data_IF_130720010378
#
_entry.id   IF_130720010378
#
_cell.length_a   1.000
_cell.length_b   1.000
_cell.length_c   1.000
_cell.angle_alpha   90.00
_cell.angle_beta   90.00
_cell.angle_gamma   90.00
#
_symmetry.space_group_name_H-M   'P 1'
#
loop_
_entity.id
_entity.type
_entity.pdbx_description
1 polymer ?
#
# COMPACT_ATOMS: atom_id res chain seq x y z
N UNK A 1 -23.12 12.47 -10.19
CA UNK A 1 -23.28 13.14 -11.55
C UNK A 1 -22.49 13.43 -12.20
N UNK A 2 -22.24 13.48 -13.53
CA UNK A 2 -21.54 13.97 -14.71
C UNK A 2 -21.86 15.64 -14.26
N UNK A 3 -20.84 16.59 -14.47
CA UNK A 3 -20.72 17.77 -14.45
C UNK A 3 -21.78 18.34 -15.66
N UNK A 4 -23.26 18.67 -16.08
CA UNK A 4 -24.09 19.76 -16.74
C UNK A 4 -23.93 20.48 -16.94
N UNK A 5 -22.51 20.87 -18.24
CA UNK A 5 -22.21 21.90 -19.11
C UNK A 5 -20.76 22.28 -18.36
N UNK A 6 -19.66 21.02 -17.76
CA UNK A 6 -18.37 21.53 -17.67
C UNK A 6 -17.56 21.52 -19.43
N UNK A 7 -16.93 22.48 -19.85
CA UNK A 7 -16.13 22.79 -21.55
C UNK A 7 -15.02 21.60 -21.10
N UNK A 8 -14.41 21.00 -19.79
CA UNK A 8 -13.14 20.26 -19.30
C UNK A 8 -13.79 18.76 -19.53
N UNK A 9 -14.89 18.56 -19.69
CA UNK A 9 -15.24 17.28 -19.71
C UNK A 9 -15.91 16.53 -21.06
N UNK A 10 -15.45 15.73 -21.78
CA UNK A 10 -16.27 15.33 -22.84
C UNK A 10 -16.67 14.13 -22.79
N UNK A 11 -17.83 13.47 -23.29
CA UNK A 11 -18.37 12.34 -23.79
C UNK A 11 -17.30 11.00 -23.96
N UNK A 12 -16.63 11.90 -24.57
CA UNK A 12 -15.09 10.95 -25.04
C UNK A 12 -14.15 11.06 -23.89
N UNK A 13 -13.38 10.02 -23.12
CA UNK A 13 -12.39 10.16 -22.59
C UNK A 13 -11.87 9.28 -23.15
N UNK A 14 -10.62 9.68 -23.77
CA UNK A 14 -9.27 9.14 -25.01
C UNK A 14 -9.58 7.30 -25.23
N UNK A 15 -10.81 7.21 -26.06
CA UNK A 15 -11.35 5.81 -26.22
C UNK A 15 -12.12 5.35 -25.66
N UNK A 16 -12.48 5.91 -24.40
CA UNK A 16 -13.88 5.72 -23.57
C UNK A 16 -14.73 6.37 -23.99
N UNK A 17 -16.23 5.65 -24.85
CA UNK A 17 -17.43 6.79 -24.73
C UNK A 17 -18.39 6.57 -23.79
N UNK A 18 -18.24 7.59 -22.18
CA UNK A 18 -19.39 7.30 -21.63
C UNK A 18 -20.66 7.21 -21.97
N UNK A 19 -21.64 6.33 -21.75
CA UNK A 19 -22.69 6.08 -22.00
C UNK A 19 -23.68 7.19 -21.25
N UNK A 20 -24.58 8.11 -22.38
CA UNK A 20 -25.51 8.91 -22.18
C UNK A 20 -25.88 8.93 -20.78
N UNK A 21 -26.54 7.86 -20.34
CA UNK A 21 -27.49 7.58 -19.22
C UNK A 21 -26.69 7.74 -17.60
N UNK A 22 -25.28 7.32 -18.16
CA UNK A 22 -24.48 7.41 -16.88
C UNK A 22 -24.00 8.98 -17.17
N UNK A 23 -24.18 9.96 -17.61
CA UNK A 23 -23.86 11.04 -17.54
C UNK A 23 -25.31 11.94 -17.26
N UNK A 24 -26.91 11.73 -17.63
CA UNK A 24 -27.77 12.03 -17.32
C UNK A 24 -28.51 12.08 -15.77
N UNK A 25 -28.08 10.51 -15.97
CA UNK A 25 -29.09 9.96 -14.49
C UNK A 25 -27.86 9.97 -13.78
N UNK A 26 -27.01 9.42 -14.21
CA UNK A 26 -25.77 9.36 -13.48
C UNK A 26 -25.92 7.41 -13.02
N UNK A 27 -24.75 6.88 -12.22
CA UNK A 27 -24.90 5.35 -11.38
C UNK A 27 -24.93 4.98 -10.21
N UNK A 28 -26.09 4.23 -9.90
CA UNK A 28 -26.65 4.37 -8.40
C UNK A 28 -25.49 4.09 -7.64
N UNK A 29 -25.59 3.83 -6.22
CA UNK A 29 -24.74 3.58 -5.38
C UNK A 29 -22.53 3.51 -5.86
N UNK A 30 -22.38 4.54 -6.60
CA UNK A 30 -21.17 4.33 -6.81
C UNK A 30 -20.73 6.04 -6.68
N UNK A 31 -19.83 6.31 -6.00
CA UNK A 31 -19.09 7.34 -5.88
C UNK A 31 -17.46 7.31 -6.77
N UNK A 32 -16.68 6.46 -7.88
CA UNK A 32 -16.44 6.72 -8.68
C UNK A 32 -16.50 5.19 -10.01
N UNK A 33 -16.12 5.28 -11.08
CA UNK A 33 -16.56 4.37 -11.78
C UNK A 33 -15.62 4.61 -13.08
N UNK A 34 -14.69 3.40 -12.85
CA UNK A 34 -13.45 3.35 -13.74
C UNK A 34 -13.42 2.25 -14.79
N UNK A 35 -13.78 2.74 -16.00
CA UNK A 35 -13.51 2.23 -17.12
C UNK A 35 -12.77 1.75 -17.67
N UNK A 36 -12.37 0.20 -17.79
CA UNK A 36 -10.85 -0.37 -17.82
C UNK A 36 -11.34 -0.93 -19.97
N UNK A 37 -9.89 -0.13 -20.48
CA UNK A 37 -9.50 -0.69 -21.75
C UNK A 37 -8.60 -1.03 -22.14
N UNK A 38 -8.34 -1.55 -23.35
CA UNK A 38 -7.07 -2.53 -23.71
C UNK A 38 -6.14 -1.58 -25.08
N UNK A 39 -5.34 -1.69 -25.25
CA UNK A 39 -4.71 -1.34 -26.35
C UNK A 39 -4.07 -2.62 -26.63
N UNK A 40 -3.29 -2.74 -27.75
CA UNK A 40 -2.28 -3.31 -28.42
C UNK A 40 -1.10 -2.68 -28.84
N UNK A 41 -0.16 -2.63 -28.30
CA UNK A 41 0.61 -1.49 -28.81
C UNK A 41 2.63 -2.44 -28.06
N UNK A 42 3.08 -3.34 -29.10
CA UNK A 42 4.11 -3.80 -28.25
C UNK A 42 5.39 -2.80 -28.76
N UNK A 43 5.51 -1.94 -29.07
CA UNK A 43 6.61 -0.95 -29.49
C UNK A 43 6.25 0.20 -28.16
N UNK A 44 5.06 0.10 -27.43
CA UNK A 44 5.21 1.37 -26.32
C UNK A 44 5.49 0.30 -25.10
N UNK A 45 5.99 1.14 -24.22
CA UNK A 45 6.60 1.00 -23.25
C UNK A 45 6.02 0.72 -21.71
N UNK A 46 4.93 1.02 -21.84
CA UNK A 46 3.94 1.57 -21.31
C UNK A 46 3.03 0.22 -20.84
N UNK A 47 2.34 -0.06 -19.60
CA UNK A 47 2.13 -1.25 -19.18
C UNK A 47 0.75 -1.02 -19.13
N UNK A 48 0.50 0.20 -18.51
CA UNK A 48 -0.88 0.92 -18.42
C UNK A 48 -0.49 2.48 -18.13
N UNK A 49 -1.80 2.97 -18.76
CA UNK A 49 -1.94 4.41 -18.40
C UNK A 49 -3.21 4.96 -17.66
N UNK A 50 -3.40 5.99 -16.87
CA UNK A 50 -4.86 5.97 -16.79
C UNK A 50 -4.66 7.91 -16.90
N UNK A 51 -6.23 8.28 -17.02
CA UNK A 51 -7.10 9.96 -16.60
C UNK A 51 -8.05 9.56 -15.72
N UNK A 52 -8.74 10.79 -15.26
CA UNK A 52 -9.96 11.23 -14.69
C UNK A 52 -10.42 11.41 -16.00
N UNK A 53 -11.42 11.37 -16.45
CA UNK A 53 -12.65 11.31 -17.35
C UNK A 53 -13.47 12.64 -16.82
N UNK A 54 -14.14 12.56 -15.28
CA UNK A 54 -14.93 13.49 -14.86
C UNK A 54 -14.60 13.84 -13.21
N UNK A 55 -14.79 14.96 -13.14
CA UNK A 55 -15.28 15.38 -11.84
C UNK A 55 -17.04 15.38 -11.35
N UNK A 56 -17.70 15.19 -9.97
CA UNK A 56 -18.77 15.55 -9.53
C UNK A 56 -18.96 16.97 -9.31
N UNK A 57 -19.90 17.15 -9.93
CA UNK A 57 -20.25 19.09 -9.33
C UNK A 57 -20.72 19.26 -8.23
N UNK A 58 -20.74 18.03 -7.14
CA UNK A 58 -21.08 18.89 -5.82
C UNK A 58 -20.81 18.26 -4.88
N UNK A 59 -19.25 17.08 -5.17
CA UNK A 59 -18.50 17.12 -3.95
C UNK A 59 -16.82 17.22 -5.05
N UNK A 60 -16.70 17.88 -6.11
CA UNK A 60 -15.89 18.29 -6.49
C UNK A 60 -14.80 17.26 -6.80
N UNK A 61 -14.89 16.14 -6.71
CA UNK A 61 -14.35 14.79 -6.75
C UNK A 61 -14.01 14.24 -7.95
N UNK A 62 -13.31 13.49 -8.50
CA UNK A 62 -13.36 12.12 -9.45
C UNK A 62 -14.25 11.82 -9.14
N UNK A 63 -15.40 11.42 -10.47
CA UNK A 63 -16.16 10.61 -10.45
C UNK A 63 -16.34 9.42 -11.38
N UNK A 64 -15.58 9.43 -12.87
CA UNK A 64 -15.22 8.77 -13.89
C UNK A 64 -13.76 8.78 -13.96
N UNK A 65 -13.36 7.55 -14.41
CA UNK A 65 -12.01 7.52 -14.69
C UNK A 65 -11.51 6.84 -15.93
N UNK A 66 -10.39 6.21 -16.10
CA UNK A 66 -10.22 5.32 -17.14
C UNK A 66 -8.85 4.95 -16.74
N UNK A 67 -8.91 3.62 -17.04
CA UNK A 67 -7.12 2.59 -16.91
C UNK A 67 -7.34 2.12 -18.29
N UNK A 68 -6.31 2.03 -18.98
CA UNK A 68 -6.00 1.78 -20.78
C UNK A 68 -4.71 0.67 -20.32
N UNK A 69 -4.64 -0.63 -20.74
CA UNK A 69 -4.08 -1.41 -20.45
C UNK A 69 -3.22 -1.86 -21.79
N UNK A 70 -1.87 -2.20 -21.66
CA UNK A 70 -1.14 -2.38 -23.28
C UNK A 70 -1.31 -4.52 -22.80
N UNK A 71 -1.85 -4.86 -24.19
CA UNK A 71 -1.75 -6.19 -24.23
C UNK A 71 -0.37 -6.51 -24.63
N UNK A 72 0.13 -5.54 -25.13
CA UNK A 72 1.65 -5.79 -26.18
C UNK A 72 2.44 -6.20 -25.42
N UNK A 73 2.80 -5.50 -23.67
CA UNK A 73 3.42 -5.79 -22.42
C UNK A 73 3.03 -6.44 -21.56
N UNK A 74 2.30 -6.11 -20.97
CA UNK A 74 1.22 -6.77 -19.87
C UNK A 74 1.31 -7.98 -19.91
N UNK A 75 0.89 -8.97 -19.17
CA UNK A 75 0.84 -10.29 -19.36
C UNK A 75 1.48 -11.62 -19.29
N UNK A 76 2.56 -10.91 -20.30
CA UNK A 76 3.67 -11.57 -21.51
C UNK A 76 4.55 -12.94 -20.44
N UNK A 77 4.65 -12.84 -19.47
CA UNK A 77 4.77 -14.18 -18.26
C UNK A 77 3.89 -14.87 -17.35
N UNK A 78 4.05 -16.19 -16.97
CA UNK A 78 2.79 -16.92 -16.31
C UNK A 78 3.35 -17.09 -14.84
N UNK A 79 3.82 -16.11 -14.11
CA UNK A 79 4.37 -16.39 -13.14
C UNK A 79 3.59 -15.30 -12.00
N UNK A 80 3.72 -15.48 -10.77
CA UNK A 80 3.08 -14.61 -10.04
C UNK A 80 3.89 -13.64 -9.41
N UNK A 81 5.49 -13.33 -9.36
CA UNK A 81 6.12 -12.26 -9.43
C UNK A 81 5.53 -11.30 -10.27
N UNK A 82 5.22 -11.68 -11.89
CA UNK A 82 5.11 -10.70 -13.02
C UNK A 82 3.81 -10.07 -12.95
N UNK A 83 2.82 -11.14 -12.18
CA UNK A 83 1.06 -10.88 -11.92
C UNK A 83 1.25 -9.82 -10.95
N UNK A 84 2.01 -10.30 -9.94
CA UNK A 84 2.30 -8.59 -8.84
C UNK A 84 2.23 -7.68 -9.36
N UNK A 85 3.71 -7.53 -10.04
CA UNK A 85 3.76 -6.39 -10.79
C UNK A 85 2.74 -5.69 -11.79
N UNK A 86 2.70 -6.48 -12.53
CA UNK A 86 1.38 -5.84 -13.22
C UNK A 86 0.20 -5.70 -12.60
N UNK A 87 -0.38 -6.15 -11.43
CA UNK A 87 -1.21 -5.68 -10.72
C UNK A 87 -0.44 -4.64 -10.06
N UNK A 88 0.42 -4.40 -9.18
CA UNK A 88 0.72 -3.11 -9.00
C UNK A 88 0.55 -2.09 -9.88
N UNK A 89 1.29 -1.78 -10.73
CA UNK A 89 0.99 -1.31 -12.03
C UNK A 89 -0.09 -0.73 -12.25
N UNK A 90 -1.65 -1.81 -12.17
CA UNK A 90 -2.77 -0.96 -12.35
C UNK A 90 -3.17 -0.28 -11.11
N UNK A 91 -2.66 -0.77 -9.89
CA UNK A 91 -2.92 0.10 -8.21
C UNK A 91 -2.48 1.35 -8.73
N UNK A 92 -1.06 1.91 -9.15
CA UNK A 92 -0.49 2.94 -9.01
C UNK A 92 -1.86 4.00 -10.61
N UNK A 93 -2.09 3.19 -11.80
CA UNK A 93 -2.82 3.88 -12.13
C UNK A 93 -4.11 4.15 -11.86
N UNK A 94 -4.48 3.67 -10.93
CA UNK A 94 -5.57 4.22 -9.85
C UNK A 94 -5.93 5.38 -9.00
N UNK A 95 -4.29 5.09 -8.51
CA UNK A 95 -4.18 6.16 -7.88
C UNK A 95 -3.79 7.70 -8.11
N UNK A 96 -3.56 7.64 -9.74
CA UNK A 96 -3.62 8.66 -10.43
C UNK A 96 -5.25 9.11 -10.95
N UNK A 97 -6.26 8.01 -10.95
CA UNK A 97 -7.37 8.10 -11.01
C UNK A 97 -8.57 8.92 -9.64
N UNK A 98 -7.56 8.47 -8.48
CA UNK A 98 -8.11 9.04 -7.32
C UNK A 98 -7.35 10.34 -7.45
N UNK A 99 -6.04 11.01 -7.49
CA UNK A 99 -6.50 12.55 -7.48
C UNK A 99 -4.82 12.72 -7.68
N UNK A 100 -3.65 11.64 -7.72
CA UNK A 100 -2.58 12.25 -7.37
C UNK A 100 -1.77 12.45 -8.92
N UNK A 101 -1.67 13.49 -10.06
CA UNK A 101 -1.14 13.97 -10.76
C UNK A 101 -0.86 15.29 -10.69
N UNK A 102 0.04 15.80 -11.67
CA UNK A 102 0.59 17.39 -11.46
C UNK A 102 -0.67 18.23 -11.89
N UNK A 103 -1.31 17.73 -12.96
CA UNK A 103 -2.36 18.36 -13.50
C UNK A 103 -3.84 18.25 -12.90
N UNK A 104 -4.08 17.42 -11.79
CA UNK A 104 -5.07 17.35 -11.12
C UNK A 104 -4.60 18.20 -9.83
N UNK A 105 -3.92 18.49 -9.55
CA UNK A 105 -3.33 19.13 -8.28
C UNK A 105 -4.13 20.84 -8.21
N UNK A 106 -4.64 21.38 -9.07
CA UNK A 106 -5.45 22.41 -9.73
C UNK A 106 -6.63 22.31 -9.02
N UNK A 107 -6.84 20.98 -8.99
CA UNK A 107 -8.42 20.41 -9.38
C UNK A 107 -8.76 19.70 -7.45
N UNK A 108 -7.34 20.00 -6.52
CA UNK A 108 -7.53 19.85 -5.25
C UNK A 108 -8.79 20.49 -4.79
N UNK A 109 -9.67 20.39 -3.48
CA UNK A 109 -10.20 21.27 -3.19
C UNK A 109 -9.58 22.22 -2.01
N UNK A 110 -9.44 23.61 -1.86
CA UNK A 110 -8.61 24.39 -1.43
C UNK A 110 -9.65 24.59 0.17
N UNK A 111 -8.97 24.07 1.40
CA UNK A 111 -9.39 23.77 2.39
C UNK A 111 -10.06 25.15 2.99
N UNK A 112 -9.33 26.00 2.74
CA UNK A 112 -10.34 27.42 3.22
C UNK A 112 -11.27 28.12 2.43
N UNK A 113 -11.67 27.54 0.84
CA UNK A 113 -12.89 28.17 0.01
C UNK A 113 -13.33 27.04 -0.35
N UNK A 114 -13.40 25.48 -0.16
CA UNK A 114 -14.54 24.34 -0.16
C UNK A 114 -14.42 24.79 -1.79
N UNK A 115 -13.34 25.20 -2.78
CA UNK A 115 -13.52 25.15 -4.13
C UNK A 115 -12.18 24.69 -4.61
N UNK A 116 -11.88 24.20 -5.81
CA UNK A 116 -10.77 23.55 -6.57
C UNK A 116 -9.74 25.19 -6.24
N UNK A 117 -8.56 24.82 -6.07
CA UNK A 117 -7.62 25.91 -6.13
C UNK A 117 -7.67 26.58 -7.59
N UNK A 118 -7.76 26.25 -8.70
CA UNK A 118 -7.60 26.05 -9.61
C UNK A 118 -6.29 26.30 -10.28
N UNK A 119 -5.91 26.85 -11.78
CA UNK A 119 -4.56 27.32 -12.26
C UNK A 119 -3.64 28.18 -11.01
N UNK A 120 -4.73 29.60 -10.64
CA UNK A 120 -3.93 30.51 -9.89
C UNK A 120 -4.11 30.32 -8.70
N UNK A 121 -4.52 29.60 -8.13
CA UNK A 121 -4.34 28.94 -6.79
C UNK A 121 -3.65 28.13 -6.39
N UNK A 122 -3.03 27.04 -7.61
CA UNK A 122 -1.55 25.96 -7.63
C UNK A 122 -0.19 26.58 -7.11
N UNK A 123 -0.11 28.00 -6.97
CA UNK A 123 0.86 28.76 -6.23
C UNK A 123 0.71 28.27 -4.57
N UNK A 124 -0.46 28.71 -3.80
CA UNK A 124 -1.07 28.61 -2.49
C UNK A 124 -0.03 27.08 -2.23
N UNK A 125 0.32 25.97 -2.82
CA UNK A 125 0.74 24.23 -2.71
C UNK A 125 1.99 23.92 -2.91
N UNK A 126 2.04 24.73 -4.29
CA UNK A 126 3.49 23.92 -5.29
C UNK A 126 4.09 24.92 -5.27
N UNK A 127 5.59 24.77 -5.94
CA UNK A 127 6.19 25.80 -6.26
C UNK A 127 8.01 25.11 -6.85
N UNK A 128 8.50 25.66 -7.98
CA UNK A 128 9.67 25.27 -8.32
C UNK A 128 10.74 25.54 -7.62
N UNK A 129 11.75 24.69 -7.45
CA UNK A 129 13.11 25.17 -6.72
C UNK A 129 14.15 24.11 -7.03
N UNK A 130 15.44 24.87 -6.69
CA UNK A 130 16.64 23.75 -7.39
C UNK A 130 16.95 23.02 -5.94
N UNK A 131 17.21 21.80 -6.53
CA UNK A 131 17.42 20.65 -5.84
C UNK A 131 18.67 19.87 -6.13
N UNK A 132 19.99 20.23 -5.56
CA UNK A 132 20.49 18.81 -6.58
C UNK A 132 21.05 19.67 -7.65
N UNK A 133 21.21 20.50 -7.99
CA UNK A 133 21.14 21.34 -9.12
C UNK A 133 20.26 21.06 -10.38
N UNK A 134 19.25 20.77 -10.28
CA UNK A 134 17.97 20.39 -11.09
C UNK A 134 17.02 21.23 -10.72
N UNK A 135 15.85 21.17 -11.28
CA UNK A 135 14.44 22.16 -11.21
C UNK A 135 13.29 21.41 -10.64
N UNK A 136 13.07 21.35 -9.38
CA UNK A 136 12.35 20.60 -8.87
C UNK A 136 10.82 21.64 -8.23
N UNK A 137 9.95 20.61 -8.55
CA UNK A 137 8.39 20.46 -8.07
C UNK A 137 8.38 20.52 -6.91
N UNK A 138 8.28 21.08 -5.55
CA UNK A 138 7.69 20.81 -4.57
C UNK A 138 6.14 20.96 -4.15
N UNK A 139 5.56 20.31 -3.52
CA UNK A 139 4.45 20.34 -3.03
C UNK A 139 4.19 20.25 -1.53
N UNK A 140 4.08 20.97 -0.92
CA UNK A 140 3.98 21.37 0.82
C UNK A 140 2.41 22.03 0.42
N UNK A 141 1.25 21.20 0.65
CA UNK A 141 -0.09 21.20 1.15
C UNK A 141 0.43 20.58 2.55
N UNK A 142 -1.06 20.62 3.40
CA UNK A 142 -1.05 21.05 5.15
C UNK A 142 -0.35 18.97 5.37
N UNK A 143 -1.01 18.18 5.01
CA UNK A 143 -0.49 16.93 5.42
C UNK A 143 0.59 16.71 4.95
N UNK A 144 0.80 16.62 3.60
CA UNK A 144 2.34 16.49 2.79
C UNK A 144 3.26 16.46 3.87
N UNK A 145 3.41 18.06 3.72
CA UNK A 145 4.58 19.07 4.37
C UNK A 145 4.78 18.17 5.70
N UNK A 146 3.68 17.93 6.48
CA UNK A 146 4.08 17.67 7.79
C UNK A 146 4.19 16.02 8.01
N UNK A 147 4.06 15.50 6.88
CA UNK A 147 3.95 13.87 6.41
C UNK A 147 6.12 13.68 6.62
N UNK A 148 6.26 14.82 5.43
CA UNK A 148 7.43 14.37 4.64
C UNK A 148 8.61 14.89 6.28
N UNK A 149 8.27 16.16 6.69
CA UNK A 149 9.10 16.41 7.97
C UNK A 149 9.72 15.19 9.03
N UNK A 150 8.08 14.75 9.31
CA UNK A 150 8.30 13.82 10.58
C UNK A 150 8.89 12.38 9.69
N UNK A 151 8.64 12.33 8.71
CA UNK A 151 9.25 11.27 7.87
C UNK A 151 10.56 10.83 7.77
N UNK A 152 10.71 11.77 7.02
CA UNK A 152 12.64 12.19 6.93
C UNK A 152 13.45 12.46 8.40
N UNK A 153 12.46 13.13 8.72
CA UNK A 153 13.18 14.38 10.54
C UNK A 153 13.94 15.74 9.87
N UNK A 154 13.24 16.08 9.03
CA UNK A 154 13.36 17.24 8.63
C UNK A 154 12.68 18.69 8.80
N UNK A 155 13.01 18.91 9.98
CA UNK A 155 12.20 20.27 10.37
C UNK A 155 12.11 21.51 9.15
N UNK A 156 13.24 21.32 8.12
CA UNK A 156 13.49 22.50 7.59
C UNK A 156 12.68 22.44 5.98
N UNK A 157 12.40 21.47 5.49
CA UNK A 157 11.93 20.77 4.58
C UNK A 157 10.76 21.65 3.99
N UNK A 158 10.92 22.26 2.68
CA UNK A 158 9.90 23.38 2.55
C UNK A 158 8.83 22.79 1.60
N UNK A 159 8.74 21.52 0.99
CA UNK A 159 7.90 20.91 0.33
C UNK A 159 8.13 19.74 0.10
N UNK A 160 7.65 18.02 -0.28
CA UNK A 160 7.71 17.21 -0.85
C UNK A 160 8.30 17.07 -2.39
N UNK A 161 9.07 16.49 -2.69
CA UNK A 161 9.43 15.91 -4.20
C UNK A 161 8.84 15.92 -4.71
N UNK A 162 8.54 16.13 -6.23
CA UNK A 162 7.77 15.58 -7.10
C UNK A 162 8.96 15.29 -8.35
N UNK A 163 8.49 14.09 -8.96
CA UNK A 163 9.55 13.80 -10.08
C UNK A 163 9.60 14.50 -10.94
N UNK A 164 11.11 14.86 -11.22
CA UNK A 164 12.13 16.14 -11.73
C UNK A 164 12.68 15.66 -13.07
N UNK A 165 12.48 14.12 -13.22
CA UNK A 165 13.60 13.78 -14.75
C UNK A 165 11.85 12.91 -15.56
N UNK A 166 12.19 12.96 -17.02
CA UNK A 166 11.31 12.18 -16.92
C UNK A 166 10.57 13.18 -18.75
N UNK A 167 9.14 12.85 -19.23
CA UNK A 167 8.54 13.20 -19.80
C UNK A 167 7.17 13.59 -19.26
N UNK A 168 6.15 14.49 -19.78
CA UNK A 168 5.12 15.06 -19.80
C UNK A 168 4.30 13.64 -18.89
N UNK A 169 4.35 12.52 -19.03
CA UNK A 169 3.71 11.47 -17.90
C UNK A 169 4.65 11.24 -17.13
N UNK A 170 5.25 11.65 -16.82
CA UNK A 170 6.49 11.90 -15.81
C UNK A 170 6.65 12.41 -14.83
N UNK A 171 6.94 13.71 -15.16
CA UNK A 171 6.73 15.00 -14.37
C UNK A 171 6.19 15.15 -13.65
N UNK A 172 6.47 15.40 -12.30
CA UNK A 172 5.17 16.52 -11.49
C UNK A 172 3.85 15.82 -11.34
N UNK A 173 4.17 14.67 -11.60
CA UNK A 173 2.73 13.32 -11.21
C UNK A 173 3.16 12.15 -10.36
N UNK A 174 4.52 11.93 -9.97
CA UNK A 174 4.94 10.81 -9.24
C UNK A 174 5.50 11.71 -7.74
N UNK A 175 6.27 11.38 -7.15
CA UNK A 175 7.05 11.29 -5.99
C UNK A 175 8.45 11.20 -6.70
N UNK A 176 9.52 12.02 -6.27
CA UNK A 176 10.86 12.16 -6.44
C UNK A 176 11.54 10.48 -5.92
N UNK A 177 11.69 9.81 -7.17
CA UNK A 177 12.41 8.62 -7.07
C UNK A 177 13.56 8.55 -5.84
N UNK A 178 14.52 9.70 -5.66
CA UNK A 178 15.60 9.43 -5.43
C UNK A 178 15.21 9.62 -3.20
N UNK A 179 13.89 9.76 -3.42
CA UNK A 179 13.80 10.06 -1.78
C UNK A 179 12.42 8.96 -1.62
N UNK A 180 11.72 8.66 -1.89
CA UNK A 180 10.59 7.17 -1.89
C UNK A 180 10.88 5.88 -3.05
N UNK A 181 12.12 5.03 -3.03
CA UNK A 181 12.47 4.22 -3.60
C UNK A 181 11.48 3.14 -3.07
N UNK A 182 10.92 2.07 -4.01
CA UNK A 182 9.76 1.42 -3.82
C UNK A 182 8.07 1.97 -3.38
N UNK A 183 8.03 2.98 -3.64
CA UNK A 183 6.86 3.65 -3.71
C UNK A 183 6.12 3.81 -4.64
N UNK A 184 4.80 3.12 -4.67
CA UNK A 184 4.04 2.79 -5.71
C UNK A 184 4.00 3.70 -6.50
N UNK A 185 3.76 5.14 -5.60
CA UNK A 185 4.12 6.47 -7.07
C UNK A 185 5.08 7.26 -7.46
N UNK A 186 6.12 6.25 -7.72
CA UNK A 186 7.04 6.54 -8.35
C UNK A 186 7.13 6.31 -9.71
N UNK A 187 7.91 7.11 -10.73
CA UNK A 187 7.91 6.97 -12.39
C UNK A 187 8.28 5.87 -13.03
N UNK A 188 9.26 4.86 -11.96
CA UNK A 188 9.72 4.01 -12.70
C UNK A 188 9.42 2.81 -12.36
N UNK A 189 9.46 1.14 -13.01
CA UNK A 189 9.53 -0.01 -12.74
C UNK A 189 9.91 0.03 -11.30
N UNK A 190 9.39 -0.63 -9.99
CA UNK A 190 9.67 -0.85 -9.24
C UNK A 190 10.51 -2.24 -9.12
N UNK A 191 11.88 -1.85 -8.45
CA UNK A 191 12.32 -3.32 -8.79
C UNK A 191 12.09 -4.76 -7.65
N UNK A 192 11.60 -4.14 -6.51
CA UNK A 192 11.06 -5.14 -5.71
C UNK A 192 9.72 -4.83 -5.38
N UNK A 193 8.52 -5.22 -4.28
CA UNK A 193 7.68 -5.21 -3.88
C UNK A 193 7.15 -3.48 -3.28
N UNK A 194 6.04 -3.00 -4.49
CA UNK A 194 5.68 -1.59 -4.48
C UNK A 194 4.95 -1.47 -2.90
N UNK A 195 5.20 -0.31 -2.42
CA UNK A 195 4.65 0.08 -0.87
C UNK A 195 3.96 1.61 -1.13
N UNK A 196 2.31 1.07 -1.25
CA UNK A 196 1.79 2.44 -0.50
C UNK A 196 2.14 3.68 0.72
N UNK A 197 2.62 3.87 0.10
CA UNK A 197 3.36 4.68 1.57
C UNK A 197 2.67 6.08 2.11
N UNK A 198 3.10 6.57 3.30
CA UNK A 198 2.38 7.31 4.43
C UNK A 198 2.57 8.77 3.39
N UNK A 199 3.48 8.95 2.37
CA UNK A 199 3.16 9.78 1.45
C UNK A 199 2.46 10.03 0.74
N UNK A 200 1.74 9.16 0.06
CA UNK A 200 0.74 9.07 -0.98
C UNK A 200 -0.54 9.24 -0.37
N UNK A 201 -0.73 8.62 1.04
CA UNK A 201 -2.15 9.00 1.91
C UNK A 201 -2.09 9.93 2.34
N UNK A 202 -1.05 10.56 2.68
CA UNK A 202 -1.07 12.36 3.08
C UNK A 202 -1.22 13.06 1.85
N UNK A 203 -0.81 12.68 0.37
CA UNK A 203 -1.56 12.79 -1.03
C UNK A 203 -2.62 12.92 -0.73
N UNK A 204 -3.63 11.57 -0.64
CA UNK A 204 -4.61 11.64 -0.77
C UNK A 204 -5.33 12.28 0.34
N UNK A 205 -5.39 12.45 1.44
CA UNK A 205 -5.60 13.48 2.35
C UNK A 205 -5.84 15.20 1.71
N UNK A 206 -5.03 15.35 1.34
CA UNK A 206 -4.69 16.80 0.67
C UNK A 206 -5.31 17.25 -0.34
N UNK A 207 -6.14 16.20 -1.23
CA UNK A 207 -6.98 16.36 -2.62
C UNK A 207 -8.11 17.09 -1.65
N UNK A 208 -9.05 16.44 -1.01
CA UNK A 208 -10.12 16.95 -0.01
C UNK A 208 -11.18 16.32 -0.76
N UNK A 209 -10.66 15.55 -1.62
CA UNK A 209 -11.97 14.21 -2.24
C UNK A 209 -12.88 13.64 -1.15
N UNK A 210 -11.83 12.89 -0.11
CA UNK A 210 -12.21 11.50 0.61
C UNK A 210 -12.63 12.36 2.30
N UNK A 211 -14.03 12.20 2.62
CA UNK A 211 -14.04 12.19 3.93
C UNK A 211 -13.35 11.87 5.10
N UNK A 212 -12.83 10.89 4.94
CA UNK A 212 -11.51 9.75 5.39
C UNK A 212 -10.35 9.13 4.64
N UNK A 213 -9.32 9.13 5.25
CA UNK A 213 -8.29 8.04 4.73
C UNK A 213 -7.63 7.24 5.24
N UNK A 214 -7.93 6.22 5.71
CA UNK A 214 -7.15 5.42 6.19
C UNK A 214 -5.93 5.05 6.57
N UNK A 215 -5.10 5.94 7.30
CA UNK A 215 -3.68 5.56 7.41
C UNK A 215 -2.94 4.06 7.61
N UNK A 216 -3.94 3.32 8.37
CA UNK A 216 -3.46 1.84 8.74
C UNK A 216 -3.10 1.11 7.58
N UNK A 217 -3.78 1.65 5.86
CA UNK A 217 -3.26 1.01 4.76
C UNK A 217 -1.89 1.15 4.65
N UNK A 218 -1.15 2.32 5.47
CA UNK A 218 0.22 2.62 4.68
C UNK A 218 1.17 1.45 4.95
N UNK A 219 1.72 1.09 3.84
CA UNK A 219 2.88 -0.24 3.96
C UNK A 219 4.18 0.96 4.61
N UNK A 220 4.93 -0.34 5.20
CA UNK A 220 5.98 0.50 6.07
C UNK A 220 7.65 0.81 4.98
N UNK A 221 7.39 2.04 4.54
CA UNK A 221 8.36 2.63 3.78
C UNK A 221 10.09 2.84 4.97
N UNK A 222 10.64 2.30 4.38
CA UNK A 222 12.13 2.45 5.05
C UNK A 222 13.19 3.42 4.56
N UNK A 223 12.82 3.41 3.17
CA UNK A 223 13.97 4.28 2.70
C UNK A 223 13.91 5.76 2.95
N UNK A 224 15.17 6.25 3.39
CA UNK A 224 15.17 7.79 4.02
C UNK A 224 14.29 8.16 5.22
N UNK A 225 13.96 6.98 5.93
CA UNK A 225 13.28 7.30 7.01
C UNK A 225 14.39 7.81 8.13
N UNK A 226 14.05 9.11 8.85
CA UNK A 226 14.58 9.69 9.79
C UNK A 226 15.90 10.11 9.45
N UNK A 227 16.36 9.99 8.12
CA UNK A 227 17.94 10.36 7.60
C UNK A 227 18.07 12.35 7.89
N UNK A 228 17.43 13.05 8.24
CA UNK A 228 17.69 14.17 8.22
C UNK A 228 17.70 14.73 6.69
N UNK A 229 17.80 16.51 6.84
CA UNK A 229 17.83 17.33 6.10
C UNK A 229 18.79 17.27 4.96
N UNK A 230 20.21 16.37 5.48
CA UNK A 230 21.17 16.10 3.96
C UNK A 230 20.73 15.30 3.49
N UNK A 231 19.88 14.09 3.72
CA UNK A 231 19.22 13.02 2.99
C UNK A 231 18.39 14.01 2.08
N UNK A 232 17.24 14.74 2.59
CA UNK A 232 16.20 14.96 1.39
C UNK A 232 16.94 16.27 0.30
N UNK A 233 17.68 17.32 0.60
CA UNK A 233 18.67 17.90 -0.21
C UNK A 233 19.45 18.08 -0.67
N UNK A 234 20.43 16.96 -0.52
CA UNK A 234 22.02 16.57 -0.84
C UNK A 234 21.48 14.70 -1.41
N UNK A 235 21.11 14.03 -0.94
CA UNK A 235 21.31 12.52 -1.03
C UNK A 235 22.56 12.11 -1.02
N UNK A 236 22.95 11.35 -2.27
CA UNK A 236 24.06 10.55 -2.56
C UNK A 236 25.38 11.39 -2.42
N UNK A 237 24.63 13.18 -2.88
CA UNK A 237 26.27 14.09 -3.48
C UNK A 237 26.27 14.70 -1.33
N UNK A 238 25.61 14.28 -0.20
CA UNK A 238 26.12 14.62 0.87
C UNK A 238 27.63 13.83 1.47
N UNK A 239 27.91 15.17 2.42
CA UNK A 239 28.99 14.60 2.93
C UNK A 239 28.58 13.22 3.81
N UNK A 240 27.80 13.15 4.34
CA UNK A 240 26.96 12.05 4.93
C UNK A 240 27.11 10.84 3.87
N UNK A 241 27.36 9.70 4.77
CA UNK A 241 26.67 8.29 3.83
C UNK A 241 26.19 7.88 4.48
N UNK A 242 25.10 7.52 3.31
CA UNK A 242 23.80 6.93 3.56
C UNK A 242 23.73 5.33 3.14
N UNK A 243 22.78 4.15 3.82
CA UNK A 243 23.28 3.12 3.13
C UNK A 243 22.44 2.74 2.19
N UNK A 244 20.91 3.57 1.85
CA UNK A 244 20.10 3.63 0.37
C UNK A 244 21.17 3.84 -0.46
N UNK A 245 22.36 4.50 -0.42
CA UNK A 245 23.14 4.72 -1.68
C UNK A 245 24.33 4.29 -1.86
N UNK A 246 25.25 3.23 -2.48
CA UNK A 246 25.95 2.55 -2.64
C UNK A 246 27.09 4.00 -3.06
N UNK A 247 28.50 3.66 -2.55
CA UNK A 247 29.21 4.21 -2.65
C UNK A 247 30.72 3.50 -3.59
N UNK A 248 30.05 2.64 -3.78
CA UNK A 248 30.83 1.80 -5.08
C UNK A 248 30.22 0.77 -6.11
N UNK A 249 30.68 0.48 -7.05
CA UNK A 249 30.08 -0.32 -8.60
C UNK A 249 30.43 -1.66 -7.86
N UNK A 250 29.87 -2.07 -7.18
CA UNK A 250 30.36 -3.66 -6.30
C UNK A 250 28.71 -4.40 -6.18
N UNK A 251 28.71 -5.76 -6.80
CA UNK A 251 27.85 -6.50 -6.47
C UNK A 251 27.41 -6.25 -4.91
N UNK A 252 25.86 -5.66 -4.47
CA UNK A 252 25.47 -5.96 -2.82
C UNK A 252 24.32 -6.34 -2.91
N UNK A 253 23.81 -6.91 -1.70
CA UNK A 253 22.28 -6.92 -1.65
C UNK A 253 21.36 -5.78 -2.21
N UNK A 254 20.33 -5.65 -2.61
CA UNK A 254 19.34 -4.23 -2.46
C UNK A 254 19.03 -3.94 -0.94
N UNK A 255 18.77 -2.34 -0.78
CA UNK A 255 18.36 -2.01 0.47
C UNK A 255 17.44 -2.86 1.19
N UNK A 256 16.21 -3.66 1.15
CA UNK A 256 15.43 -4.36 1.38
C UNK A 256 15.96 -6.05 1.36
N UNK A 257 17.32 -6.30 1.20
CA UNK A 257 17.66 -7.45 1.18
C UNK A 257 17.00 -8.97 0.54
N UNK A 258 16.29 -8.27 -1.11
CA UNK A 258 15.21 -9.07 -1.69
C UNK A 258 15.85 -10.02 -3.00
N UNK A 259 17.55 -9.36 -3.05
CA UNK A 259 18.26 -9.71 -3.66
C UNK A 259 19.85 -8.93 -4.04
N UNK A 260 20.12 -9.55 -5.16
CA UNK A 260 21.32 -8.72 -5.11
C UNK A 260 21.86 -8.24 -6.42
N UNK A 261 22.90 -7.26 -7.07
CA UNK A 261 23.37 -7.02 -7.86
C UNK A 261 24.29 -6.08 -7.59
N UNK A 262 24.57 -5.71 -9.25
CA UNK A 262 25.57 -4.29 -9.67
C UNK A 262 24.89 -3.08 -9.50
N UNK A 263 25.19 -2.21 -8.56
CA UNK A 263 24.75 -0.83 -8.34
C UNK A 263 24.40 0.14 -10.06
N UNK A 264 23.33 0.11 -10.18
CA UNK A 264 22.88 1.08 -11.55
C UNK A 264 22.67 2.21 -11.11
N UNK A 265 23.03 3.46 -11.61
CA UNK A 265 22.00 4.85 -11.96
C UNK A 265 20.91 5.10 -12.82
N UNK A 266 20.20 6.09 -12.40
CA UNK A 266 19.06 6.60 -13.44
C UNK A 266 19.12 7.71 -13.05
N UNK A 267 18.61 8.39 -14.13
CA UNK A 267 18.89 10.08 -14.54
C UNK A 267 17.35 10.51 -13.08
N UNK A 268 16.38 9.49 -12.87
CA UNK A 268 14.97 9.51 -11.99
C UNK A 268 15.76 9.49 -10.43
N UNK A 269 16.97 9.28 -10.08
CA UNK A 269 17.42 9.09 -8.85
C UNK A 269 18.64 10.23 -9.29
N UNK A 270 18.36 11.25 -9.87
CA UNK A 270 19.60 12.17 -10.15
C UNK A 270 20.62 11.65 -10.01
N UNK A 271 20.97 10.73 -10.75
CA UNK A 271 22.38 10.12 -11.39
C UNK A 271 22.90 9.27 -9.86
N UNK A 272 22.25 9.39 -8.79
CA UNK A 272 22.84 8.79 -7.66
C UNK A 272 22.87 7.01 -8.01
N UNK A 273 24.04 6.62 -6.92
CA UNK A 273 23.67 4.53 -7.57
C UNK A 273 23.05 4.20 -6.19
N UNK A 274 22.20 3.11 -6.96
CA UNK A 274 20.83 2.87 -5.89
C UNK A 274 21.57 0.82 -6.22
N UNK A 275 21.32 0.08 -5.20
CA UNK A 275 21.41 -1.19 -5.09
C UNK A 275 20.19 -1.52 -6.19
N UNK A 276 21.08 -2.68 -7.07
CA UNK A 276 19.93 -3.51 -7.96
C UNK A 276 19.93 -4.80 -7.76
N UNK A 277 18.71 -5.54 -8.34
CA UNK A 277 18.61 -7.01 -7.94
C UNK A 277 18.89 -7.14 -9.85
N UNK A 278 19.83 -8.16 -9.90
CA UNK A 278 20.25 -9.43 -10.80
C UNK A 278 19.70 -10.60 -10.57
N UNK A 279 18.61 -11.02 -11.54
CA UNK A 279 17.68 -12.44 -11.34
C UNK A 279 18.74 -13.63 -11.00
N UNK A 280 19.83 -13.40 -10.75
CA UNK A 280 20.48 -14.89 -10.34
C UNK A 280 21.10 -15.42 -9.22
N UNK A 281 19.68 -16.29 -8.33
CA UNK A 281 19.29 -16.50 -7.17
C UNK A 281 19.50 -17.99 -6.63
N UNK A 282 20.71 -18.41 -5.78
CA UNK A 282 20.83 -19.59 -5.24
C UNK A 282 19.58 -19.98 -4.58
N UNK A 283 18.86 -19.65 -3.99
CA UNK A 283 17.52 -20.05 -3.15
C UNK A 283 16.32 -18.72 -3.92
N UNK A 284 14.84 -19.74 -3.88
CA UNK A 284 13.85 -18.55 -4.29
C UNK A 284 12.72 -19.02 -3.47
N UNK A 285 11.97 -18.14 -3.45
CA UNK A 285 10.78 -17.93 -2.23
C UNK A 285 10.75 -17.15 -1.34
N UNK A 286 9.50 -16.62 -1.11
CA UNK A 286 9.07 -15.91 -0.25
C UNK A 286 9.92 -16.27 1.33
N UNK A 287 10.39 -16.84 1.70
CA UNK A 287 11.05 -16.87 3.33
C UNK A 287 12.62 -17.12 2.50
N UNK A 288 13.26 -16.34 1.46
CA UNK A 288 14.71 -16.24 0.77
C UNK A 288 15.11 -14.66 1.35
N UNK A 289 16.24 -14.12 1.70
CA UNK A 289 16.55 -12.90 1.78
C UNK A 289 18.25 -12.81 1.32
N UNK A 290 18.68 -11.87 0.74
CA UNK A 290 20.22 -11.49 0.33
C UNK A 290 21.29 -11.37 1.75
N UNK A 291 22.24 -11.93 2.00
CA UNK A 291 22.78 -11.88 2.82
C UNK A 291 24.56 -11.68 2.36
N UNK A 292 25.30 -10.96 3.22
CA UNK A 292 26.69 -10.93 3.31
C UNK A 292 26.90 -12.50 3.53
N UNK A 293 27.58 -12.99 2.76
CA UNK A 293 27.80 -14.71 3.05
C UNK A 293 28.22 -14.97 2.20
N UNK A 294 29.94 -16.29 2.52
CA UNK A 294 30.83 -16.80 1.89
C UNK A 294 30.50 -18.53 1.94
N UNK A 295 29.30 -18.87 2.61
CA UNK A 295 28.55 -20.15 2.40
C UNK A 295 28.36 -20.54 1.04
N UNK A 296 29.13 -21.22 0.38
CA UNK A 296 29.06 -22.04 -1.14
C UNK A 296 28.17 -23.33 -1.44
N UNK A 297 27.24 -23.27 -1.93
CA UNK A 297 26.89 -25.13 -2.08
C UNK A 297 27.74 -26.05 -3.04
N UNK A 298 29.10 -25.60 -2.56
CA UNK A 298 30.14 -26.40 -3.14
C UNK A 298 30.20 -25.84 -5.02
N UNK A 299 29.74 -25.05 -5.22
CA UNK A 299 29.84 -24.38 -6.40
C UNK A 299 31.17 -23.38 -6.50
N UNK A 300 31.85 -23.25 -6.76
CA UNK A 300 32.85 -22.30 -6.69
C UNK A 300 32.93 -21.09 -7.97
N UNK A 301 32.27 -20.35 -7.46
CA UNK A 301 32.45 -18.73 -8.81
C UNK A 301 33.96 -18.48 -8.90
N UNK A 302 33.87 -18.40 -10.13
CA UNK A 302 34.94 -17.63 -10.50
C UNK A 302 34.32 -16.33 -10.12
N UNK A 303 35.03 -15.00 -8.67
CA UNK A 303 34.70 -14.36 -8.57
C UNK A 303 33.13 -13.72 -7.54
N UNK A 304 33.48 -14.73 -6.70
CA UNK A 304 32.55 -14.61 -5.61
C UNK A 304 32.16 -13.13 -4.74
N UNK A 305 31.29 -12.66 -5.12
CA UNK A 305 30.53 -11.31 -4.83
C UNK A 305 30.27 -11.51 -2.82
N UNK A 306 30.96 -13.06 -2.45
CA UNK A 306 29.82 -12.83 -1.12
C UNK A 306 28.99 -12.33 -0.93
N UNK A 307 27.50 -12.35 -1.87
CA UNK A 307 26.27 -12.12 -1.60
C UNK A 307 25.47 -13.28 -2.37
N UNK A 308 24.60 -13.81 -1.40
CA UNK A 308 23.85 -14.98 -1.62
C UNK A 308 22.25 -14.55 -0.74
N UNK A 309 21.30 -15.45 -1.42
CA UNK A 309 20.70 -15.69 -0.87
C UNK A 309 20.43 -17.17 0.23
N UNK A 310 19.85 -16.96 1.45
CA UNK A 310 19.64 -17.99 2.59
C UNK A 310 18.51 -17.96 2.79
N UNK A 311 18.13 -18.58 3.39
CA UNK A 311 16.38 -18.93 3.90
C UNK A 311 16.41 -18.37 5.36
N UNK A 312 15.39 -17.55 5.67
CA UNK A 312 15.54 -16.83 6.96
C UNK A 312 14.02 -17.19 7.72
N UNK A 313 14.33 -16.67 9.16
CA UNK A 313 13.29 -17.05 9.52
C UNK A 313 13.35 -15.39 11.11
N UNK A 314 12.33 -14.53 11.27
CA UNK A 314 12.56 -13.90 12.00
C UNK A 314 11.73 -14.06 13.31
N UNK A 315 12.17 -13.66 14.44
CA UNK A 315 11.59 -14.30 15.74
C UNK A 315 10.45 -13.33 15.82
N UNK A 316 9.16 -13.64 16.28
CA UNK A 316 8.04 -12.45 16.46
C UNK A 316 8.10 -11.37 17.20
N UNK A 317 9.10 -11.24 18.01
CA UNK A 317 9.73 -9.84 18.69
C UNK A 317 10.73 -9.04 17.60
N UNK A 318 11.31 -9.39 16.49
CA UNK A 318 11.65 -9.09 16.05
C UNK A 318 12.93 -8.03 15.98
N UNK A 319 13.21 -9.52 17.38
CA UNK A 319 15.01 -9.35 17.79
C UNK A 319 15.99 -10.13 17.82
N UNK A 320 15.66 -11.22 16.71
CA UNK A 320 16.12 -12.59 16.06
C UNK A 320 16.27 -13.11 14.79
N UNK A 321 17.02 -13.31 14.36
CA UNK A 321 16.66 -13.64 12.48
C UNK A 321 17.30 -15.06 12.78
N UNK A 322 16.67 -16.42 12.55
CA UNK A 322 17.13 -17.71 11.97
C UNK A 322 17.70 -17.68 10.87
N UNK A 323 18.80 -18.06 10.49
CA UNK A 323 19.11 -18.01 9.03
C UNK A 323 19.49 -19.87 8.94
N UNK A 324 19.15 -20.28 8.05
CA UNK A 324 19.16 -22.11 7.52
C UNK A 324 20.04 -22.21 6.34
N UNK A 325 20.74 -23.07 6.57
CA UNK A 325 21.49 -23.29 5.24
C UNK A 325 21.70 -24.94 5.42
N UNK A 326 20.36 -25.43 4.13
CA UNK A 326 19.61 -26.98 4.19
C UNK A 326 21.28 -28.00 4.02
N UNK A 327 21.69 -27.47 3.23
CA UNK A 327 23.13 -28.33 1.95
C UNK A 327 24.24 -28.86 3.43
N UNK A 328 24.17 -27.78 4.87
CA UNK A 328 25.15 -28.73 5.35
C UNK A 328 23.81 -29.25 7.39
N UNK A 329 22.60 -28.99 6.33
CA UNK A 329 21.55 -29.18 7.94
C UNK A 329 21.85 -27.92 9.39
N UNK A 330 22.73 -26.72 8.90
CA UNK A 330 23.04 -26.40 9.96
C UNK A 330 22.11 -25.04 9.92
N UNK A 331 22.16 -24.30 11.26
CA UNK A 331 21.47 -23.09 11.68
C UNK A 331 22.16 -22.01 11.79
N UNK A 332 21.96 -20.66 12.11
CA UNK A 332 22.96 -19.53 12.70
C UNK A 332 21.66 -18.86 13.33
N UNK A 333 21.75 -17.86 14.39
CA UNK A 333 20.51 -17.26 14.72
C UNK A 333 21.61 -15.82 15.49
N UNK A 334 21.24 -15.02 14.51
CA UNK A 334 21.47 -13.51 15.20
C UNK A 334 20.81 -12.80 16.03
N UNK A 335 21.69 -12.42 16.81
CA UNK A 335 21.18 -11.80 17.92
C UNK A 335 21.56 -10.28 18.32
N UNK A 336 22.78 -10.24 17.50
CA UNK A 336 23.25 -9.02 17.27
C UNK A 336 23.09 -8.45 15.86
N UNK A 337 22.96 -6.98 15.96
CA UNK A 337 22.67 -6.42 14.13
C UNK A 337 23.98 -6.06 14.35
N UNK A 338 24.50 -6.32 12.80
CA UNK A 338 25.58 -5.92 12.08
C UNK A 338 26.97 -7.16 12.56
N UNK A 339 26.30 -8.14 13.29
CA UNK A 339 27.16 -8.94 13.42
C UNK A 339 28.16 -9.98 12.65
N UNK A 340 29.19 -10.27 12.56
CA UNK A 340 29.62 -11.82 11.62
C UNK A 340 30.30 -12.49 12.34
N UNK A 341 28.92 -13.71 11.94
CA UNK A 341 29.42 -15.03 12.48
C UNK A 341 30.12 -16.28 11.37
N UNK A 342 30.55 -16.81 12.46
CA UNK A 342 31.13 -18.63 11.68
C UNK A 342 30.03 -19.14 11.13
N UNK A 343 29.66 -19.65 10.34
CA UNK A 343 28.35 -20.54 9.96
C UNK A 343 28.20 -21.70 10.72
N UNK A 344 29.86 -22.31 11.02
CA UNK A 344 30.01 -23.61 11.98
C UNK A 344 31.10 -23.22 13.28
N UNK A 345 30.55 -23.22 14.16
CA UNK A 345 32.25 -22.70 15.58
C UNK A 345 33.23 -23.37 14.85
N UNK A 346 34.31 -22.26 14.87
CA UNK A 346 35.66 -22.77 15.12
C UNK A 346 36.36 -23.56 13.70
N UNK A 347 34.99 -23.19 12.72
CA UNK A 347 35.48 -23.88 11.38
C UNK A 347 35.55 -22.79 10.21
N UNK A 348 36.54 -22.24 9.41
CA UNK A 348 36.27 -21.31 8.29
C UNK A 348 36.37 -22.09 6.83
N UNK A 349 35.75 -23.22 7.21
CA UNK A 349 35.50 -23.81 5.88
C UNK A 349 33.71 -23.89 5.31
N UNK A 350 33.44 -23.26 5.99
CA UNK A 350 31.97 -23.22 6.09
C UNK A 350 31.66 -22.14 5.70
N UNK A 351 32.86 -21.28 5.78
CA UNK A 351 32.02 -19.55 5.74
C UNK A 351 31.43 -19.02 6.53
N UNK A 352 31.25 -17.54 6.56
CA UNK A 352 31.00 -16.41 7.50
C UNK A 352 29.74 -16.08 6.93
N UNK A 353 28.69 -15.66 7.44
CA UNK A 353 27.56 -14.89 7.04
C UNK A 353 27.34 -13.08 8.43
N UNK A 354 27.39 -12.22 7.59
CA UNK A 354 26.81 -10.89 8.23
C UNK A 354 25.43 -10.92 8.76
N UNK A 355 24.92 -11.03 9.76
CA UNK A 355 23.49 -10.05 9.86
C UNK A 355 23.10 -8.68 9.96
N UNK A 356 21.60 -8.91 9.54
CA UNK A 356 21.47 -7.51 9.15
C UNK A 356 21.82 -6.08 9.95
N UNK A 357 21.75 -5.29 9.36
CA UNK A 357 22.46 -3.86 10.63
C UNK A 357 20.98 -3.59 11.19
N UNK A 358 19.67 -3.78 10.87
CA UNK A 358 18.27 -3.16 11.61
C UNK A 358 17.23 -4.84 11.42
N UNK A 359 17.48 -5.66 12.46
CA UNK A 359 16.20 -6.45 12.28
C UNK A 359 15.00 -6.05 11.93
N UNK A 360 14.40 -5.09 12.95
CA UNK A 360 13.51 -4.41 12.37
C UNK A 360 13.08 -4.14 10.75
N UNK A 361 13.87 -3.55 10.07
CA UNK A 361 13.85 -3.23 8.72
C UNK A 361 14.01 -4.72 8.03
N UNK A 362 14.83 -5.56 8.33
CA UNK A 362 14.62 -6.62 7.75
C UNK A 362 13.44 -7.40 7.92
N UNK A 363 13.06 -7.65 9.21
CA UNK A 363 12.22 -8.30 9.28
C UNK A 363 10.50 -7.66 9.59
N UNK A 364 10.49 -6.85 9.52
CA UNK A 364 9.21 -6.26 9.24
C UNK A 364 8.65 -5.85 7.60
N UNK A 365 8.78 -6.86 7.07
CA UNK A 365 8.08 -6.82 5.63
C UNK A 365 6.31 -6.78 6.20
N UNK A 366 5.69 -6.56 5.56
CA UNK A 366 3.85 -6.79 6.25
C UNK A 366 3.66 -7.81 5.89
N UNK A 367 3.18 -8.88 6.76
CA UNK A 367 3.09 -10.40 6.73
C UNK A 367 1.95 -10.36 5.88
N UNK A 368 2.19 -11.46 4.46
CA UNK A 368 1.09 -11.32 3.59
C UNK A 368 -0.28 -12.55 4.73
N UNK A 369 -1.13 -11.66 4.56
CA UNK A 369 -2.41 -12.04 5.51
C UNK A 369 -3.19 -13.58 4.75
N UNK A 370 -3.42 -14.20 5.78
CA UNK A 370 -3.79 -15.55 5.85
C UNK A 370 -4.77 -15.58 5.10
N UNK A 371 -4.77 -16.49 3.96
CA UNK A 371 -5.32 -17.01 2.62
C UNK A 371 -5.85 -15.61 2.00
N UNK A 372 -4.99 -14.41 1.82
CA UNK A 372 -4.85 -13.34 0.77
C UNK A 372 -7.05 -12.94 1.28
N UNK A 373 -6.83 -12.88 2.82
CA UNK A 373 -8.53 -13.00 3.14
C UNK A 373 -9.82 -13.34 2.51
N UNK A 374 -9.48 -14.71 2.09
CA UNK A 374 -10.15 -15.21 1.55
C UNK A 374 -10.74 -14.63 0.24
N UNK A 375 -10.13 -13.85 -0.47
CA UNK A 375 -10.58 -12.71 -1.47
C UNK A 375 -11.89 -12.16 -1.02
N UNK A 376 -12.18 -12.20 -0.05
CA UNK A 376 -13.49 -11.49 0.56
C UNK A 376 -13.20 -10.17 1.99
N UNK A 377 -11.78 -9.77 1.61
CA UNK A 377 -11.45 -9.00 2.88
C UNK A 377 -10.37 -8.30 2.36
N UNK A 378 -9.82 -7.35 2.70
CA UNK A 378 -8.40 -6.25 2.77
C UNK A 378 -7.53 -6.63 3.98
N UNK A 379 -6.41 -6.98 3.38
CA UNK A 379 -5.10 -6.96 4.08
C UNK A 379 -4.70 -6.17 4.19
N UNK A 380 -4.86 -5.61 5.88
CA UNK A 380 -4.24 -4.80 6.50
C UNK A 380 -3.20 -4.88 7.35
N UNK A 381 -1.99 -4.75 7.08
CA UNK A 381 -0.96 -5.38 8.07
C UNK A 381 -0.69 -6.63 8.87
N UNK A 382 -1.15 -7.91 7.86
CA UNK A 382 -1.58 -9.11 8.04
C UNK A 382 -2.83 -9.52 8.81
N UNK A 383 -3.74 -8.49 8.95
CA UNK A 383 -5.02 -8.45 9.31
C UNK A 383 -5.51 -8.37 8.20
N UNK A 384 -6.83 -9.50 8.34
CA UNK A 384 -8.04 -9.58 7.42
C UNK A 384 -8.88 -8.33 8.11
N UNK A 385 -9.45 -7.32 6.92
CA UNK A 385 -10.47 -6.41 7.32
C UNK A 385 -11.42 -6.93 6.36
N UNK A 386 -12.87 -7.59 6.95
CA UNK A 386 -13.26 -8.84 6.02
C UNK A 386 -14.56 -7.78 5.30
N UNK A 387 -14.85 -7.82 3.93
CA UNK A 387 -15.85 -7.23 3.57
C UNK A 387 -17.29 -7.29 4.26
N UNK A 388 -18.52 -6.77 4.24
CA UNK A 388 -19.64 -6.87 4.73
C UNK A 388 -20.37 -8.14 4.57
N UNK A 389 -20.70 -9.40 5.32
CA UNK A 389 -20.94 -10.68 5.30
C UNK A 389 -20.30 -11.50 5.69
N UNK A 390 -18.74 -11.17 6.09
CA UNK A 390 -17.84 -12.40 6.29
C UNK A 390 -17.09 -11.78 7.45
N UNK A 391 -16.04 -12.67 7.64
CA UNK A 391 -15.74 -12.89 9.37
C UNK A 391 -14.78 -13.66 9.18
N UNK A 392 -14.03 -14.15 9.99
CA UNK A 392 -13.04 -15.23 10.78
C UNK A 392 -11.50 -14.36 10.46
N UNK A 393 -10.73 -14.91 10.94
CA UNK A 393 -9.09 -14.68 11.21
C UNK A 393 -8.72 -14.21 9.70
N UNK A 394 -9.16 -14.77 8.42
CA UNK A 394 -8.93 -14.43 6.96
C UNK A 394 -10.15 -14.37 6.40
N UNK A 395 -11.12 -13.70 6.51
CA UNK A 395 -12.37 -13.53 6.30
C UNK A 395 -13.35 -14.74 5.53
N UNK A 396 -12.58 -16.19 5.60
CA UNK A 396 -13.56 -17.62 5.49
C UNK A 396 -15.10 -17.59 5.61
N UNK A 397 -15.28 -17.35 7.06
CA UNK A 397 -16.41 -17.11 7.72
C UNK A 397 -17.56 -16.37 7.15
N UNK A 398 -19.03 -17.17 6.57
CA UNK A 398 -20.12 -16.33 6.60
C UNK A 398 -20.50 -16.13 7.50
N UNK A 399 -21.17 -14.79 7.52
CA UNK A 399 -21.88 -14.63 8.96
C UNK A 399 -23.61 -14.21 8.75
N UNK A 400 -24.27 -15.21 8.91
CA UNK A 400 -25.31 -14.99 8.63
C UNK A 400 -27.09 -14.48 9.62
N UNK A 401 -27.57 -13.56 9.50
CA UNK A 401 -28.65 -13.10 10.08
C UNK A 401 -30.26 -13.54 9.87
N UNK A 402 -30.85 -13.37 10.36
CA UNK A 402 -32.61 -13.90 9.72
C UNK A 402 -32.43 -13.10 8.79
N UNK A 403 -32.58 -12.15 9.09
CA UNK A 403 -32.96 -11.20 7.34
C UNK A 403 -31.80 -11.21 6.56
N UNK A 404 -30.51 -11.63 6.61
CA UNK A 404 -29.60 -11.25 6.05
C UNK A 404 -29.08 -9.84 6.33
N UNK A 405 -29.15 -9.65 7.43
CA UNK A 405 -28.22 -8.66 8.17
C UNK A 405 -27.34 -8.63 9.11
N UNK A 406 -26.38 -8.06 9.68
CA UNK A 406 -24.99 -8.56 9.93
C UNK A 406 -25.67 -7.20 11.67
N UNK A 407 -26.61 -8.15 12.64
CA UNK A 407 -26.30 -7.58 13.91
C UNK A 407 -25.46 -7.56 15.07
N UNK A 408 -25.06 -7.12 15.88
CA UNK A 408 -24.26 -7.48 16.99
C UNK A 408 -25.37 -7.85 18.13
N UNK A 409 -25.90 -7.60 18.26
CA UNK A 409 -27.11 -8.38 19.34
C UNK A 409 -28.36 -8.36 18.67
N UNK A 410 -29.07 -9.70 18.87
CA UNK A 410 -30.55 -9.98 18.16
C UNK A 410 -31.52 -9.14 18.19
N UNK A 411 -32.23 -8.89 17.88
CA UNK A 411 -33.16 -8.03 17.70
C UNK A 411 -34.39 -8.27 18.39
N UNK A 412 -35.18 -7.20 19.12
CA UNK A 412 -36.36 -7.39 20.21
C UNK A 412 -37.19 -8.31 19.68
N UNK A 413 -37.59 -9.39 20.68
CA UNK A 413 -38.37 -10.62 19.54
C UNK A 413 -37.73 -11.98 19.64
N UNK A 414 -35.90 -11.90 19.76
CA UNK A 414 -35.51 -12.57 19.49
C UNK A 414 -33.81 -13.20 20.47
N UNK A 415 -33.70 -14.27 20.92
CA UNK A 415 -33.06 -14.56 21.50
C UNK A 415 -31.19 -15.40 21.01
N UNK A 416 -30.24 -15.08 21.53
CA UNK A 416 -29.17 -16.07 21.25
C UNK A 416 -29.31 -17.55 21.34
N UNK A 417 -29.16 -18.14 20.57
CA UNK A 417 -28.99 -19.83 20.44
C UNK A 417 -27.82 -19.77 19.52
N UNK A 418 -27.19 -20.54 20.23
CA UNK A 418 -25.49 -20.49 19.64
C UNK A 418 -25.18 -19.36 18.60
N UNK A 419 -25.29 -19.56 17.52
CA UNK A 419 -24.74 -18.28 16.26
C UNK A 419 -26.04 -18.06 15.45
N UNK A 420 -27.29 -18.52 16.39
CA UNK A 420 -28.75 -18.14 14.79
C UNK A 420 -29.15 -17.43 16.11
N UNK A 421 -30.11 -16.65 15.84
CA UNK A 421 -30.87 -15.41 16.33
C UNK A 421 -32.65 -16.39 16.05
N UNK A 422 -32.90 -16.94 17.66
CA UNK A 422 -34.54 -17.53 17.55
C UNK A 422 -35.62 -16.82 18.38
N UNK A 423 -36.92 -17.22 17.73
CA UNK A 423 -38.22 -16.11 18.29
C UNK A 423 -37.83 -16.35 19.84
N UNK A 424 -38.64 -15.37 20.66
CA UNK A 424 -38.88 -14.96 22.44
C UNK A 424 -40.45 -15.71 21.85
N UNK A 425 -40.67 -16.22 23.16
CA UNK A 425 -42.08 -15.93 23.31
C UNK A 425 -43.11 -15.06 22.69
N UNK A 426 -44.27 -15.13 22.22
CA UNK A 426 -44.99 -13.99 22.32
C UNK A 426 -45.52 -13.05 23.01
N UNK A 427 -44.93 -13.22 24.20
CA UNK A 427 -45.55 -12.38 25.11
C UNK A 427 -44.33 -11.52 25.46
N UNK A 428 -43.04 -12.11 25.08
CA UNK A 428 -42.12 -10.96 25.15
C UNK A 428 -41.82 -10.15 24.47
N UNK A 429 -41.35 -9.00 24.92
CA UNK A 429 -40.55 -7.92 24.26
C UNK A 429 -39.28 -8.09 23.75
N UNK A 430 -38.34 -8.76 24.96
CA UNK A 430 -37.27 -9.32 25.12
C UNK A 430 -36.81 -10.89 26.11
N UNK A 431 -36.23 -11.21 25.50
CA UNK A 431 -36.10 -13.14 26.33
C UNK A 431 -34.58 -13.19 25.71
N UNK A 432 -34.37 -14.27 27.18
CA UNK A 432 -33.16 -14.75 26.77
C UNK A 432 -33.02 -16.55 26.66
N UNK A 433 -34.50 -16.79 26.51
CA UNK A 433 -34.97 -18.35 26.40
C UNK A 433 -36.28 -18.12 25.03
N UNK A 434 -36.78 -19.53 25.02
CA UNK A 434 -37.66 -19.55 23.70
C UNK A 434 -38.93 -19.56 24.58
N UNK A 435 -38.79 -19.86 25.86
CA UNK A 435 -40.15 -19.73 26.91
C UNK A 435 -40.70 -18.51 27.53
N UNK A 436 -42.18 -18.96 27.81
CA UNK A 436 -42.79 -17.86 28.75
C UNK A 436 -41.98 -17.59 29.94
N UNK A 437 -41.40 -17.84 30.62
CA UNK A 437 -40.76 -17.50 32.29
C UNK A 437 -39.46 -17.15 32.02
N UNK A 438 -38.67 -16.89 30.30
CA UNK A 438 -37.45 -16.39 29.77
C UNK A 438 -37.88 -14.99 29.41
N UNK A 439 -38.68 -14.38 29.72
CA UNK A 439 -39.24 -13.21 29.11
C UNK A 439 -37.99 -11.97 30.14
N UNK A 440 -37.43 -10.35 29.55
CA UNK A 440 -36.47 -9.98 30.32
C UNK A 440 -36.93 -8.18 30.35
N UNK A 441 -38.28 -8.13 29.54
CA UNK A 441 -38.92 -7.51 29.27
C UNK A 441 -40.81 -7.66 28.32
N UNK A 442 -40.97 -6.71 29.14
CA UNK A 442 -42.97 -7.14 28.58
C UNK A 442 -43.41 -6.25 27.46
N UNK A 443 -44.56 -6.67 27.04
CA UNK A 443 -44.71 -5.54 25.64
C UNK A 443 -45.96 -4.58 26.15
N UNK A 444 -46.44 -3.52 25.53
CA UNK A 444 -47.44 -2.31 26.23
C UNK A 444 -48.18 -3.21 26.72
N UNK A 445 -49.03 -2.93 27.94
CA UNK A 445 -50.12 -3.42 28.84
C UNK A 445 -49.54 -4.88 29.87
N UNK A 446 -48.47 -5.00 29.81
CA UNK A 446 -48.28 -6.29 30.82
C UNK A 446 -46.88 -5.96 31.26
N UNK A 447 -46.74 -6.78 32.90
CA UNK A 447 -45.72 -6.13 33.85
C UNK A 447 -44.88 -7.30 33.58
N UNK A 448 -43.70 -7.54 34.23
CA UNK A 448 -42.95 -8.74 34.42
C UNK A 448 -42.94 -9.04 36.04
N UNK A 449 -43.47 -10.20 35.85
CA UNK A 449 -43.34 -10.76 37.58
C UNK A 449 -41.78 -11.24 37.96
N UNK A 450 -41.81 -11.70 38.90
CA UNK A 450 -40.85 -12.47 39.64
C UNK A 450 -40.36 -13.47 38.96
N UNK A 451 -41.00 -14.35 38.28
CA UNK A 451 -40.69 -16.10 37.41
C UNK A 451 -40.83 -15.36 36.24
N UNK A 452 -40.41 -14.00 35.82
CA UNK A 452 -40.01 -13.89 34.41
C UNK A 452 -40.65 -14.14 33.10
N UNK A 453 -42.26 -13.96 33.68
CA UNK A 453 -43.41 -13.97 32.80
C UNK A 453 -44.13 -12.37 32.69
N UNK A 454 -44.48 -12.53 31.56
CA UNK A 454 -45.05 -10.92 31.15
C UNK A 454 -47.27 -11.19 31.72
N UNK A 455 -47.23 -10.47 32.78
CA UNK A 455 -48.97 -10.73 33.05
C UNK A 455 -49.07 -9.27 32.96
N UNK A 456 -50.80 -9.33 32.78
CA UNK A 456 -51.78 -7.53 32.23
C UNK A 456 -51.34 -6.73 33.90
N UNK A 457 -51.10 -5.90 33.60
CA UNK A 457 -51.57 -5.00 34.16
C UNK A 457 -52.76 -4.48 35.31
N UNK A 458 -53.34 -5.25 35.51
CA UNK A 458 -54.81 -5.10 36.54
C UNK A 458 -55.02 -3.98 36.72
N UNK A 459 -55.81 -2.82 36.86
CA UNK A 459 -56.05 -1.53 37.27
C UNK A 459 -56.45 -2.28 38.78
#
# INVERSE_FOLDING_TARGET
MFPKNSSIWKLECLGVRIPTSAVTIGIPNSDLNIYVIAKNAPQDKDIANACVCAHNEQHLRPSFGRIQINFGVFGLKDDNESFENDLETIVHEILHVLGFSGFQMQLWIDPDTGKYYGQYGLPKITRDVIIRGLKTSIVYSKNILLTARKYYNCPTMEGMQLENEGGSGSLGSHWEQLLVQNEMMMSSDVITDAQLSVHTIALLKDTGYFAEVNENMADNLYWGKGKGCSFVMEGCYSKQKFNEFPSERKIQCSFENDGYGEPTTTPFLDNCMMKNVDAVLEVYGFNSKCFTSTSANGVKFTNDSQRRCHQYQCSPDLRSITITFPQIKRQVICTKEGSVMQIVPNNDRYGKIACPSSFIQFCDSVPICMNHCSQVGVCVRGICSCLPGWGGIDCSVKLIGPDRSCQTNCPNGYYKHGNICQQCDAQCKRCNGGTANNCTACQFLTQLNRNGQCVPILN
#
